data_IF_882861133241
#
_entry.id   IF_882861133241
#
_cell.length_a   1.000
_cell.length_b   1.000
_cell.length_c   1.000
_cell.angle_alpha   90.00
_cell.angle_beta   90.00
_cell.angle_gamma   90.00
#
_symmetry.space_group_name_H-M   'P 1'
#
loop_
_entity.id
_entity.type
_entity.pdbx_description
1 polymer ?
#
# COMPACT_ATOMS: atom_id res chain seq x y z
N UNK A 1 17.39 -15.94 6.38
CA UNK A 1 16.16 -15.97 7.50
C UNK A 1 16.21 -15.07 8.49
N UNK A 2 17.31 -14.30 9.10
CA UNK A 2 17.07 -13.44 9.47
C UNK A 2 16.32 -12.19 9.49
N UNK A 3 16.52 -11.83 8.30
CA UNK A 3 16.38 -10.62 7.61
C UNK A 3 14.56 -11.21 6.57
N UNK A 4 14.04 -12.08 7.22
CA UNK A 4 12.51 -12.64 6.56
C UNK A 4 11.55 -11.81 7.48
N UNK A 5 11.04 -11.65 6.65
CA UNK A 5 9.47 -10.69 8.02
C UNK A 5 8.97 -12.00 8.34
N UNK A 6 8.93 -12.79 7.91
CA UNK A 6 7.62 -14.03 8.33
C UNK A 6 8.38 -14.95 10.00
N UNK A 7 9.62 -14.82 9.64
CA UNK A 7 10.25 -15.28 10.76
C UNK A 7 10.19 -14.15 12.06
N UNK A 8 11.14 -12.91 11.75
CA UNK A 8 10.77 -11.44 12.58
C UNK A 8 9.46 -11.76 13.37
N UNK A 9 8.23 -11.98 12.95
CA UNK A 9 6.75 -11.95 12.78
C UNK A 9 7.05 -13.06 13.98
N UNK A 10 6.63 -13.97 13.88
CA UNK A 10 6.59 -15.34 14.64
C UNK A 10 7.72 -15.28 15.72
N UNK A 11 9.00 -14.83 15.70
CA UNK A 11 9.70 -15.00 16.64
C UNK A 11 9.43 -13.48 18.23
N UNK A 12 9.17 -12.63 17.39
CA UNK A 12 8.13 -11.64 18.33
C UNK A 12 6.95 -11.80 18.78
N UNK A 13 6.27 -12.54 18.24
CA UNK A 13 5.26 -13.00 18.60
C UNK A 13 5.37 -14.22 19.74
N UNK A 14 6.37 -15.02 19.82
CA UNK A 14 6.92 -15.50 20.67
C UNK A 14 6.91 -15.63 22.30
N UNK A 15 7.95 -14.14 21.79
CA UNK A 15 8.31 -13.55 22.85
C UNK A 15 7.42 -13.02 23.74
N UNK A 16 6.47 -12.25 22.60
CA UNK A 16 5.34 -11.32 23.48
C UNK A 16 4.58 -12.23 24.22
N UNK A 17 4.53 -13.63 23.60
CA UNK A 17 3.53 -14.53 24.39
C UNK A 17 4.19 -15.16 25.63
N UNK A 18 5.24 -15.63 25.99
CA UNK A 18 6.41 -16.24 26.82
C UNK A 18 6.28 -15.00 27.86
N UNK A 19 6.68 -13.74 27.38
CA UNK A 19 6.40 -12.87 28.69
C UNK A 19 5.63 -12.23 29.35
N UNK A 20 4.69 -12.12 28.52
CA UNK A 20 3.48 -11.53 29.19
C UNK A 20 2.05 -12.36 29.18
N UNK A 21 1.88 -13.13 28.34
CA UNK A 21 0.62 -13.98 28.22
C UNK A 21 0.14 -14.34 29.78
N UNK A 22 0.61 -14.69 30.41
CA UNK A 22 0.49 -15.20 31.73
C UNK A 22 0.17 -14.46 32.55
N UNK A 23 0.97 -13.05 32.31
CA UNK A 23 0.58 -12.37 33.94
C UNK A 23 -0.82 -11.18 32.89
N UNK A 24 -1.10 -11.47 31.81
CA UNK A 24 -2.31 -10.85 31.42
C UNK A 24 -3.52 -12.14 32.34
N UNK A 25 -2.91 -13.31 31.92
CA UNK A 25 -3.95 -14.01 31.94
C UNK A 25 -5.06 -14.61 33.49
N UNK A 26 -3.67 -14.46 34.51
CA UNK A 26 -3.24 -14.27 36.25
C UNK A 26 -3.94 -13.41 36.39
N UNK A 27 -4.69 -12.03 35.49
CA UNK A 27 -5.54 -11.43 36.23
C UNK A 27 -7.10 -11.37 36.11
N UNK A 28 -7.29 -12.42 35.50
CA UNK A 28 -8.70 -13.44 35.63
C UNK A 28 -9.06 -14.23 34.87
N UNK A 29 -9.37 -14.90 36.05
CA UNK A 29 -9.51 -16.74 35.67
C UNK A 29 -11.34 -16.70 35.21
N UNK A 30 -11.62 -16.66 34.58
CA UNK A 30 -13.19 -17.33 34.15
C UNK A 30 -13.64 -18.49 34.80
N UNK A 31 -14.76 -18.82 35.38
CA UNK A 31 -14.98 -19.71 36.08
C UNK A 31 -15.74 -21.10 35.36
N UNK A 32 -16.37 -20.80 33.92
CA UNK A 32 -16.22 -21.94 33.09
C UNK A 32 -15.29 -21.79 32.16
N UNK A 33 -15.33 -23.71 31.80
CA UNK A 33 -14.33 -24.04 30.72
C UNK A 33 -13.98 -23.06 29.23
N UNK A 34 -15.35 -22.64 29.02
CA UNK A 34 -15.58 -22.00 27.58
C UNK A 34 -15.09 -20.86 28.19
N UNK A 35 -15.30 -20.04 29.42
CA UNK A 35 -14.91 -18.80 29.37
C UNK A 35 -13.23 -18.95 29.35
N UNK A 36 -12.76 -20.11 30.00
CA UNK A 36 -11.46 -19.89 30.06
C UNK A 36 -10.90 -19.99 28.95
N UNK A 37 -11.15 -20.81 27.95
CA UNK A 37 -10.66 -20.80 26.57
C UNK A 37 -11.08 -19.77 25.65
N UNK A 38 -11.89 -18.78 25.48
CA UNK A 38 -11.99 -17.55 25.54
C UNK A 38 -10.92 -16.72 25.64
N UNK A 39 -11.02 -16.39 27.44
CA UNK A 39 -10.33 -15.63 27.58
C UNK A 39 -8.31 -15.97 27.52
N UNK A 40 -7.88 -16.99 27.39
CA UNK A 40 -6.56 -17.86 26.89
C UNK A 40 -6.26 -17.21 25.47
N UNK A 41 -7.30 -17.43 24.38
CA UNK A 41 -7.13 -16.90 23.33
C UNK A 41 -7.13 -15.24 23.51
N UNK A 42 -7.91 -14.80 24.02
CA UNK A 42 -7.31 -12.89 24.63
C UNK A 42 -6.39 -12.71 24.74
N UNK A 43 -5.54 -13.52 25.72
CA UNK A 43 -4.69 -13.44 26.33
C UNK A 43 -3.47 -13.56 25.93
N UNK A 44 -3.31 -14.75 24.47
CA UNK A 44 -2.28 -15.11 23.81
C UNK A 44 -2.53 -14.18 22.86
N UNK A 45 -3.60 -13.72 22.09
CA UNK A 45 -3.58 -12.66 21.10
C UNK A 45 -2.90 -11.37 21.13
N UNK A 46 -3.41 -10.91 22.32
CA UNK A 46 -2.96 -9.71 22.97
C UNK A 46 -1.05 -9.37 23.54
N UNK A 47 -0.87 -10.79 23.61
CA UNK A 47 0.52 -11.16 24.45
C UNK A 47 1.25 -10.67 23.02
N UNK A 48 0.99 -11.94 22.02
CA UNK A 48 1.51 -11.49 20.30
C UNK A 48 1.50 -10.34 19.51
N UNK A 49 0.38 -9.73 19.79
CA UNK A 49 0.25 -8.63 18.81
C UNK A 49 0.75 -7.48 19.29
N UNK A 50 1.25 -7.07 20.77
CA UNK A 50 1.90 -6.43 21.33
C UNK A 50 3.54 -6.14 20.75
N UNK A 51 3.72 -7.30 20.26
CA UNK A 51 4.98 -7.30 19.59
C UNK A 51 5.17 -7.40 18.13
N UNK A 52 4.22 -7.78 18.24
CA UNK A 52 4.27 -8.18 16.34
C UNK A 52 3.23 -6.65 15.43
N UNK A 53 3.06 -6.00 16.74
CA UNK A 53 2.43 -4.30 16.45
C UNK A 53 3.33 -3.57 15.67
N UNK A 54 4.51 -3.45 15.95
CA UNK A 54 5.54 -1.98 15.65
C UNK A 54 6.00 -2.73 14.10
N UNK A 55 6.62 -4.43 13.87
CA UNK A 55 6.58 -4.63 12.85
C UNK A 55 5.76 -4.89 11.79
N UNK A 56 4.60 -4.94 12.52
CA UNK A 56 3.11 -5.14 11.26
C UNK A 56 2.87 -3.79 10.85
N UNK A 57 3.49 -2.81 11.56
CA UNK A 57 3.10 -1.11 11.47
C UNK A 57 4.41 -1.02 9.92
N UNK A 58 5.87 -1.00 10.82
CA UNK A 58 6.94 -1.06 9.97
C UNK A 58 7.40 -2.02 8.71
N UNK A 59 6.66 -2.65 8.03
CA UNK A 59 6.74 -3.81 7.32
C UNK A 59 5.36 -3.53 5.94
N UNK A 60 3.93 -3.66 6.81
CA UNK A 60 2.70 -3.55 6.26
C UNK A 60 2.06 -2.35 6.06
N UNK A 61 2.76 -1.15 6.95
CA UNK A 61 1.99 -0.09 7.08
C UNK A 61 0.25 -0.11 7.60
N UNK A 62 0.13 -1.40 8.11
CA UNK A 62 -1.15 -1.26 8.41
C UNK A 62 -1.49 -2.26 9.44
N UNK A 63 -2.85 -2.03 10.54
CA UNK A 63 -2.74 -2.85 11.54
C UNK A 63 -3.78 -3.27 11.60
N UNK A 64 -4.86 -4.42 11.46
CA UNK A 64 -6.04 -4.56 11.84
C UNK A 64 -6.54 -4.47 13.19
N UNK A 65 -7.67 -3.25 13.09
CA UNK A 65 -8.44 -2.97 14.66
C UNK A 65 -9.11 -4.34 15.16
N UNK A 66 -9.61 -4.99 14.29
CA UNK A 66 -10.44 -5.73 15.11
C UNK A 66 -9.47 -6.92 14.68
N UNK A 67 -7.72 -7.22 15.24
CA UNK A 67 -7.62 -8.21 15.46
C UNK A 67 -7.91 -9.52 16.43
N UNK A 68 -8.35 -9.39 17.33
CA UNK A 68 -8.88 -10.28 18.30
C UNK A 68 -10.02 -10.69 18.37
N UNK A 69 -11.02 -9.90 17.20
CA UNK A 69 -12.11 -11.07 16.06
C UNK A 69 -11.75 -12.25 15.67
N UNK A 70 -10.89 -11.40 14.53
CA UNK A 70 -10.15 -11.98 13.67
C UNK A 70 -10.10 -13.20 14.08
N UNK A 71 -8.53 -13.20 15.17
CA UNK A 71 -7.80 -14.12 15.26
C UNK A 71 -8.45 -15.46 16.81
N UNK A 72 -9.94 -14.81 17.32
CA UNK A 72 -10.52 -15.73 17.96
C UNK A 72 -10.89 -16.94 17.06
N UNK A 73 -11.96 -16.45 15.57
CA UNK A 73 -12.12 -17.21 15.07
C UNK A 73 -11.12 -18.12 14.01
N UNK A 74 -9.90 -17.38 13.63
CA UNK A 74 -8.57 -18.10 13.05
C UNK A 74 -8.04 -18.73 13.86
N UNK A 75 -7.83 -18.38 14.93
CA UNK A 75 -6.96 -19.45 16.36
C UNK A 75 -7.88 -20.74 16.56
N UNK A 76 -8.92 -21.02 16.74
CA UNK A 76 -9.93 -21.99 17.01
C UNK A 76 -10.05 -23.07 15.45
N UNK A 77 -9.78 -22.42 14.28
CA UNK A 77 -9.33 -23.03 13.25
C UNK A 77 -8.49 -23.53 12.32
N UNK A 78 -7.03 -23.04 12.99
CA UNK A 78 -6.25 -23.28 12.30
C UNK A 78 -5.48 -24.38 12.57
N UNK A 79 -5.55 -25.18 14.17
CA UNK A 79 -4.83 -26.30 14.38
C UNK A 79 -5.68 -27.48 13.30
N UNK A 80 -7.22 -27.09 12.78
CA UNK A 80 -7.55 -28.43 11.94
C UNK A 80 -7.07 -27.98 10.49
N UNK A 81 -7.19 -26.91 10.27
CA UNK A 81 -6.34 -26.72 8.68
C UNK A 81 -4.73 -27.67 8.89
N UNK A 82 -4.08 -27.02 9.81
CA UNK A 82 -3.11 -27.60 9.80
C UNK A 82 -2.73 -29.10 9.73
N UNK A 83 -3.38 -30.23 10.54
CA UNK A 83 -3.50 -31.18 10.95
C UNK A 83 -4.11 -32.09 9.82
N UNK A 84 -5.26 -31.38 9.20
CA UNK A 84 -5.94 -31.76 7.80
C UNK A 84 -5.04 -31.89 6.82
N UNK A 85 -4.61 -30.52 6.29
CA UNK A 85 -3.00 -30.16 5.59
C UNK A 85 -1.94 -31.62 5.64
N UNK A 86 -1.27 -31.80 6.61
CA UNK A 86 -0.34 -32.80 7.04
C UNK A 86 -1.23 -34.05 6.42
N UNK A 87 -2.39 -34.77 7.22
CA UNK A 87 -3.08 -35.98 6.32
C UNK A 87 -3.11 -36.00 5.24
N UNK A 88 -3.66 -34.76 4.66
CA UNK A 88 -3.53 -34.91 3.53
C UNK A 88 -2.95 -35.01 2.69
N UNK A 89 -1.36 -34.66 3.03
CA UNK A 89 -0.41 -35.20 2.06
C UNK A 89 0.22 -36.62 2.81
N UNK A 90 -0.20 -36.92 3.68
CA UNK A 90 0.18 -38.95 4.44
C UNK A 90 -0.34 -39.54 3.42
N UNK A 91 -1.83 -39.09 3.00
CA UNK A 91 -3.00 -40.08 2.79
C UNK A 91 -3.22 -39.71 1.38
N UNK A 92 -2.27 -38.78 0.53
CA UNK A 92 -2.70 -38.69 -0.76
C UNK A 92 -2.82 -39.49 -2.29
N UNK A 93 -2.13 -40.94 -1.65
CA UNK A 93 -1.90 -42.15 -2.42
C UNK A 93 -3.29 -42.32 -2.49
N UNK A 94 -4.20 -42.59 -1.42
CA UNK A 94 -5.53 -43.22 -1.43
C UNK A 94 -6.61 -42.26 -2.05
N UNK A 95 -6.94 -42.20 -2.95
CA UNK A 95 -8.13 -41.25 -4.21
C UNK A 95 -9.37 -40.67 -3.29
N UNK A 96 -9.83 -41.60 -2.55
CA UNK A 96 -11.23 -40.92 -1.99
C UNK A 96 -10.68 -40.41 -0.32
N UNK A 97 -9.34 -41.02 0.25
CA UNK A 97 -9.16 -40.49 1.30
C UNK A 97 -8.33 -38.80 1.04
N UNK A 98 -7.65 -38.96 -0.23
CA UNK A 98 -7.61 -37.43 -0.83
C UNK A 98 -8.97 -36.64 -0.85
N UNK A 99 -9.85 -36.72 -1.72
CA UNK A 99 -11.08 -35.91 -1.77
C UNK A 99 -11.80 -35.89 -0.86
N UNK A 100 -12.00 -36.97 0.33
CA UNK A 100 -12.39 -36.33 1.84
C UNK A 100 -11.67 -35.04 2.19
N UNK A 101 -9.99 -35.11 2.60
CA UNK A 101 -9.68 -34.44 3.42
C UNK A 101 -9.03 -33.02 2.74
N UNK A 102 -9.68 -33.10 1.26
CA UNK A 102 -9.04 -31.98 0.69
C UNK A 102 -10.68 -30.95 0.61
N UNK A 103 -11.79 -31.90 0.33
CA UNK A 103 -13.17 -31.32 0.57
C UNK A 103 -13.55 -30.38 1.82
N UNK A 104 -12.80 -31.23 3.14
CA UNK A 104 -12.69 -30.52 4.64
C UNK A 104 -11.85 -29.46 4.45
N UNK A 105 -10.52 -29.69 3.77
CA UNK A 105 -9.75 -28.82 3.90
C UNK A 105 -10.12 -27.11 3.28
N UNK A 106 -10.81 -27.27 2.06
CA UNK A 106 -11.27 -25.91 1.44
C UNK A 106 -12.58 -25.97 2.24
N UNK A 107 -13.46 -26.68 2.82
CA UNK A 107 -14.25 -25.91 3.69
C UNK A 107 -13.33 -25.09 4.80
N UNK A 108 -12.60 -25.54 5.56
CA UNK A 108 -12.22 -24.84 6.27
C UNK A 108 -11.38 -23.25 5.88
N UNK A 109 -10.96 -23.45 4.75
CA UNK A 109 -10.19 -22.25 4.32
C UNK A 109 -11.70 -21.49 3.80
N UNK A 110 -12.26 -21.97 3.39
CA UNK A 110 -13.60 -20.88 2.86
C UNK A 110 -14.41 -19.97 4.04
N UNK A 111 -14.01 -20.97 5.15
CA UNK A 111 -14.38 -20.35 6.82
C UNK A 111 -13.97 -19.33 6.44
N UNK A 112 -12.59 -19.59 7.05
CA UNK A 112 -11.70 -18.57 7.07
C UNK A 112 -11.62 -17.44 6.14
N UNK A 113 -11.84 -17.49 4.68
CA UNK A 113 -11.78 -16.40 3.92
C UNK A 113 -13.50 -15.79 4.54
N UNK A 114 -14.17 -16.02 4.82
CA UNK A 114 -15.51 -15.78 5.15
C UNK A 114 -15.66 -14.78 6.41
N UNK A 115 -15.11 -15.29 7.20
CA UNK A 115 -14.29 -14.84 8.70
C UNK A 115 -13.70 -13.20 8.46
N UNK A 116 -12.77 -13.20 7.70
CA UNK A 116 -11.40 -12.48 6.96
C UNK A 116 -12.53 -10.98 6.69
N UNK A 117 -13.11 -11.72 5.27
CA UNK A 117 -14.31 -10.76 4.58
C UNK A 117 -14.87 -9.94 5.51
N UNK A 118 -15.26 -10.88 6.09
CA UNK A 118 -16.74 -9.82 6.94
C UNK A 118 -15.93 -8.85 8.11
N UNK A 119 -14.55 -9.14 8.69
CA UNK A 119 -13.91 -8.30 9.44
C UNK A 119 -13.47 -7.22 8.53
N UNK A 120 -13.14 -7.42 7.30
CA UNK A 120 -12.40 -6.33 6.44
C UNK A 120 -13.62 -5.40 6.25
N UNK A 121 -15.04 -5.68 6.36
CA UNK A 121 -15.97 -5.44 5.99
C UNK A 121 -16.60 -4.17 7.08
N UNK A 122 -16.01 -4.33 8.10
CA UNK A 122 -16.42 -3.43 9.03
C UNK A 122 -16.07 -2.05 9.15
N UNK A 123 -16.28 -0.71 9.61
CA UNK A 123 -15.76 0.09 9.59
C UNK A 123 -14.31 0.85 10.18
N UNK A 124 -13.29 1.19 9.62
CA UNK A 124 -11.93 1.25 10.12
C UNK A 124 -11.61 -0.15 10.52
N UNK A 125 -11.53 -0.97 9.73
CA UNK A 125 -10.96 -2.58 9.95
C UNK A 125 -9.97 -2.67 10.06
N UNK A 126 -9.09 -1.46 9.26
CA UNK A 126 -7.57 -1.48 9.48
C UNK A 126 -6.94 -0.31 9.93
N UNK A 127 -6.45 0.64 10.67
CA UNK A 127 -5.27 1.58 10.62
C UNK A 127 -4.20 1.82 9.58
N UNK A 128 -4.47 2.34 8.81
CA UNK A 128 -2.83 2.64 7.90
C UNK A 128 -1.85 3.84 8.14
N UNK A 129 -0.75 3.91 8.89
CA UNK A 129 0.34 4.62 9.18
C UNK A 129 1.63 3.75 8.64
N UNK A 130 2.05 4.98 8.13
CA UNK A 130 3.45 4.57 7.39
C UNK A 130 5.10 5.06 8.71
N UNK A 131 5.28 3.84 9.50
CA UNK A 131 6.36 4.04 10.20
C UNK A 131 8.20 3.89 9.60
N UNK A 132 9.29 4.57 10.16
CA UNK A 132 10.69 4.59 9.60
C UNK A 132 10.66 3.78 10.57
N UNK A 133 12.20 2.88 10.76
CA UNK A 133 12.96 2.44 11.17
C UNK A 133 12.99 2.93 12.54
N UNK A 134 13.21 4.03 12.82
CA UNK A 134 14.18 4.98 14.12
C UNK A 134 12.17 4.80 14.76
N UNK A 135 11.00 4.92 14.23
CA UNK A 135 9.95 4.99 15.11
C UNK A 135 9.61 3.82 15.10
N UNK A 136 10.11 2.91 14.67
CA UNK A 136 9.33 1.24 15.28
C UNK A 136 10.73 0.93 16.25
N UNK A 137 11.95 1.26 16.45
CA UNK A 137 12.57 0.86 17.54
C UNK A 137 11.73 1.94 18.95
N UNK A 138 11.91 3.21 18.42
CA UNK A 138 11.14 3.98 19.45
C UNK A 138 9.77 3.59 19.74
N UNK A 139 8.77 2.37 19.20
CA UNK A 139 7.51 2.24 19.30
C UNK A 139 7.91 0.68 20.17
N UNK A 140 8.98 0.20 19.53
CA UNK A 140 9.46 -1.52 20.81
C UNK A 140 9.94 -0.68 22.27
N UNK A 141 10.69 0.65 22.35
CA UNK A 141 11.16 0.88 23.52
C UNK A 141 9.79 2.06 24.40
N UNK A 142 9.19 2.16 23.35
CA UNK A 142 8.02 2.55 24.62
C UNK A 142 6.78 1.43 25.11
N UNK A 143 6.70 0.58 24.30
CA UNK A 143 6.15 -0.57 24.68
C UNK A 143 6.83 -1.17 25.97
N UNK A 144 7.89 -1.84 25.73
CA UNK A 144 8.66 -2.19 26.87
C UNK A 144 8.95 -1.86 27.77
N UNK A 145 9.15 -0.55 27.60
CA UNK A 145 9.25 0.65 28.72
C UNK A 145 7.93 0.99 29.85
N UNK A 146 6.70 0.75 28.46
CA UNK A 146 5.73 0.72 29.61
C UNK A 146 4.74 -0.34 30.17
N UNK A 147 5.37 -1.78 29.61
CA UNK A 147 5.40 -2.95 30.58
C UNK A 147 5.91 -2.77 31.31
N UNK A 148 7.15 -2.69 31.20
CA UNK A 148 8.21 -2.80 32.97
C UNK A 148 7.49 -2.00 33.83
N UNK A 149 6.86 -0.63 33.58
CA UNK A 149 6.66 0.36 34.35
C UNK A 149 5.46 0.10 35.28
N UNK A 150 4.22 -1.00 34.45
CA UNK A 150 3.31 -1.44 35.14
C UNK A 150 3.41 -2.64 36.37
N UNK A 151 4.42 -3.35 35.66
CA UNK A 151 5.02 -4.48 36.18
C UNK A 151 5.85 -4.49 37.61
N UNK A 152 6.76 -3.33 37.26
CA UNK A 152 7.56 -3.38 38.36
C UNK A 152 7.51 -1.56 39.37
N UNK A 153 6.17 -0.90 38.90
CA UNK A 153 5.62 0.21 39.53
C UNK A 153 7.10 1.26 39.43
N UNK A 154 7.54 1.52 38.32
CA UNK A 154 8.79 2.33 38.45
C UNK A 154 8.49 2.84 37.49
N UNK A 155 8.31 4.69 38.34
CA UNK A 155 8.06 6.35 37.50
C UNK A 155 8.98 6.04 36.39
N UNK A 156 10.99 6.16 36.74
CA UNK A 156 11.00 6.20 35.13
C UNK A 156 11.25 6.07 34.02
N UNK A 157 10.63 4.26 34.23
CA UNK A 157 10.42 3.42 33.12
C UNK A 157 9.19 3.90 32.43
N UNK A 158 7.77 4.66 33.17
CA UNK A 158 6.48 5.67 32.89
C UNK A 158 7.38 6.98 31.54
N UNK A 159 8.03 7.59 32.40
CA UNK A 159 8.50 8.66 31.65
C UNK A 159 8.73 8.47 31.13
N UNK A 160 9.69 7.25 30.33
CA UNK A 160 10.39 6.64 29.67
C UNK A 160 9.46 6.61 28.64
N UNK A 161 8.48 6.15 29.04
CA UNK A 161 7.27 5.58 27.59
C UNK A 161 6.75 6.80 27.13
N UNK A 162 6.28 7.43 28.07
CA UNK A 162 5.53 8.66 28.02
C UNK A 162 6.67 9.75 26.93
N UNK A 163 7.94 9.74 27.39
CA UNK A 163 8.89 10.66 25.93
C UNK A 163 8.95 10.20 24.97
N UNK A 164 9.38 8.67 24.65
CA UNK A 164 9.43 7.77 22.92
C UNK A 164 7.84 7.92 22.90
N UNK A 165 6.46 7.98 23.27
CA UNK A 165 5.60 8.69 22.41
C UNK A 165 5.42 9.77 21.76
N UNK A 166 5.49 10.90 22.83
CA UNK A 166 5.67 12.33 22.01
C UNK A 166 6.72 12.25 20.94
N UNK A 167 7.77 11.80 21.34
CA UNK A 167 9.12 11.12 20.17
C UNK A 167 8.24 11.36 18.91
N UNK A 168 7.40 9.95 19.18
CA UNK A 168 6.85 9.34 17.77
C UNK A 168 5.77 10.22 17.53
N UNK A 169 4.68 11.02 17.93
CA UNK A 169 3.81 11.83 17.52
C UNK A 169 4.36 13.29 17.52
N UNK A 170 5.43 13.61 17.23
CA UNK A 170 6.32 15.12 17.02
C UNK A 170 6.92 14.65 15.59
N UNK A 171 7.63 13.34 15.37
CA UNK A 171 8.04 12.90 14.43
C UNK A 171 7.10 12.93 12.82
N UNK A 172 5.60 12.15 13.28
CA UNK A 172 4.82 12.28 12.65
C UNK A 172 3.94 13.57 12.30
N UNK A 173 3.81 14.48 13.36
CA UNK A 173 3.45 15.82 12.97
C UNK A 173 4.51 16.61 12.05
N UNK A 174 5.50 16.58 12.35
CA UNK A 174 6.59 16.87 11.26
C UNK A 174 6.39 16.31 9.86
N UNK A 175 6.16 15.36 9.84
CA UNK A 175 5.74 14.48 8.45
C UNK A 175 4.28 15.27 8.24
N UNK A 176 3.46 15.36 8.81
CA UNK A 176 2.28 15.53 8.20
C UNK A 176 2.18 16.96 7.80
N UNK A 177 3.05 18.02 8.51
CA UNK A 177 3.13 19.51 7.99
C UNK A 177 3.97 19.81 6.86
N UNK A 178 4.83 18.81 6.87
CA UNK A 178 5.82 18.92 5.72
C UNK A 178 5.11 18.25 4.00
N UNK A 179 3.93 17.49 4.81
CA UNK A 179 3.01 16.43 3.47
C UNK A 179 1.79 17.63 3.06
N UNK A 180 0.83 18.95 3.98
CA UNK A 180 0.25 19.66 3.41
C UNK A 180 1.09 20.43 2.53
N UNK A 181 2.42 20.59 2.27
CA UNK A 181 2.71 21.69 1.64
C UNK A 181 3.39 21.08 0.11
N UNK A 182 3.86 19.56 0.25
CA UNK A 182 4.21 19.37 -0.73
C UNK A 182 2.68 18.51 -2.28
N UNK A 183 3.15 18.82 -3.00
CA UNK A 183 2.83 18.44 -4.58
C UNK A 183 3.94 18.06 -5.77
N UNK A 184 2.92 17.01 -6.23
CA UNK A 184 3.63 15.72 -6.42
C UNK A 184 2.73 15.39 -7.98
N UNK A 185 3.18 15.11 -8.98
CA UNK A 185 2.66 14.40 -10.15
C UNK A 185 3.91 13.33 -10.23
N UNK A 186 3.44 12.11 -10.54
CA UNK A 186 4.04 10.34 -10.39
C UNK A 186 3.15 9.97 -10.98
N UNK A 187 3.83 9.03 -12.24
CA UNK A 187 3.19 8.77 -13.26
C UNK A 187 4.44 6.77 -12.97
N UNK A 188 3.01 6.16 -13.06
CA UNK A 188 3.41 4.74 -12.64
C UNK A 188 3.14 3.72 -14.35
N UNK A 189 4.00 3.31 -14.60
CA UNK A 189 3.62 1.78 -15.28
C UNK A 189 3.03 0.69 -14.00
N UNK A 190 1.65 0.54 -15.09
CA UNK A 190 1.07 -0.89 -13.81
C UNK A 190 0.89 -2.26 -15.36
N UNK A 191 1.23 -3.73 -14.94
CA UNK A 191 0.66 -4.17 -15.92
C UNK A 191 -0.37 -3.85 -16.28
N UNK A 192 -0.02 -3.51 -18.02
CA UNK A 192 -1.16 -3.60 -19.13
C UNK A 192 -1.74 -1.95 -18.59
N UNK A 193 -1.49 -1.24 -18.01
CA UNK A 193 -2.02 -0.33 -17.24
C UNK A 193 -1.25 1.36 -17.77
N UNK A 194 -2.07 2.14 -17.29
CA UNK A 194 -1.25 3.49 -17.00
C UNK A 194 -2.12 3.93 -15.42
N UNK A 195 -1.19 4.96 -14.22
CA UNK A 195 -1.85 5.53 -13.77
C UNK A 195 -0.79 6.83 -13.58
N UNK A 196 -1.44 8.15 -13.42
CA UNK A 196 -1.04 9.22 -12.77
C UNK A 196 -1.77 9.96 -11.57
N UNK A 197 -1.05 10.11 -10.43
CA UNK A 197 -1.18 10.85 -9.00
C UNK A 197 -1.25 11.80 -9.02
N UNK A 198 -1.53 13.00 -9.20
CA UNK A 198 -1.54 14.58 -9.00
C UNK A 198 -1.99 14.71 -7.34
N UNK A 199 -0.81 15.01 -6.64
CA UNK A 199 -1.06 14.71 -5.32
C UNK A 199 -1.19 16.22 -5.30
N UNK A 200 -1.93 17.35 -4.32
CA UNK A 200 -2.07 18.23 -3.33
C UNK A 200 -2.41 18.01 -2.09
N UNK A 201 -1.20 18.05 -1.00
CA UNK A 201 -1.54 17.44 0.39
C UNK A 201 -2.03 16.47 0.24
N UNK A 202 -3.01 16.40 0.96
CA UNK A 202 -3.67 14.67 1.62
C UNK A 202 -4.65 14.36 0.27
N UNK A 203 -5.29 14.95 -0.76
CA UNK A 203 -5.85 14.59 -1.88
C UNK A 203 -5.07 14.16 -3.12
N UNK A 204 -5.22 13.03 -3.34
CA UNK A 204 -4.87 12.22 -4.50
C UNK A 204 -5.61 12.58 -5.78
N UNK A 205 -5.60 13.22 -6.87
CA UNK A 205 -6.45 12.98 -7.84
C UNK A 205 -5.65 12.17 -8.88
N UNK A 206 -6.67 10.94 -9.36
CA UNK A 206 -6.13 9.51 -9.57
C UNK A 206 -6.20 9.40 -11.09
N UNK A 207 -5.82 9.39 -12.40
CA UNK A 207 -6.48 9.57 -13.18
C UNK A 207 -5.60 8.30 -14.21
N UNK A 208 -5.83 7.57 -14.63
CA UNK A 208 -6.07 6.18 -15.39
C UNK A 208 -6.58 5.73 -16.26
N UNK A 209 -6.35 5.07 -16.88
CA UNK A 209 -6.94 4.05 -18.30
C UNK A 209 -7.96 3.11 -17.02
N UNK A 210 -9.28 3.05 -18.35
CA UNK A 210 -10.86 2.68 -17.82
C UNK A 210 -10.24 1.06 -17.06
N UNK A 211 -9.51 0.52 -18.08
CA UNK A 211 -9.12 -1.35 -17.56
C UNK A 211 -8.44 -0.85 -16.12
N UNK A 212 -7.14 -0.09 -15.76
CA UNK A 212 -6.73 -0.14 -15.03
C UNK A 212 -7.57 0.57 -13.28
N UNK A 213 -8.24 1.41 -13.64
CA UNK A 213 -9.24 2.07 -12.94
C UNK A 213 -10.15 0.94 -12.31
N UNK A 214 -10.57 0.18 -12.75
CA UNK A 214 -11.35 -0.77 -12.60
C UNK A 214 -10.78 -1.98 -11.58
N UNK A 215 -9.57 -2.01 -11.65
CA UNK A 215 -9.07 -3.13 -10.88
C UNK A 215 -7.83 -2.67 -9.70
N UNK A 216 -8.86 -1.92 -8.53
CA UNK A 216 -7.80 -1.74 -7.58
C UNK A 216 -7.03 -1.85 -6.67
N UNK A 217 -6.96 -3.89 -7.05
CA UNK A 217 -5.91 -4.85 -6.32
C UNK A 217 -4.83 -4.28 -7.06
N UNK A 218 -4.50 -4.58 -8.24
CA UNK A 218 -3.39 -3.98 -8.77
C UNK A 218 -2.90 -2.25 -8.66
N UNK A 219 -3.63 -1.75 -8.27
CA UNK A 219 -3.19 -0.22 -7.92
C UNK A 219 -2.73 -0.53 -6.33
N UNK A 220 -3.55 -1.04 -5.73
CA UNK A 220 -2.95 -1.20 -4.18
C UNK A 220 -1.71 -1.94 -3.85
N UNK A 221 -1.62 -2.55 -4.58
CA UNK A 221 -0.13 -3.61 -4.82
C UNK A 221 1.42 -2.33 -5.27
N UNK A 222 0.60 -1.66 -6.40
CA UNK A 222 1.85 -0.76 -6.68
C UNK A 222 2.07 0.57 -6.01
N UNK A 223 1.11 1.16 -5.75
CA UNK A 223 0.58 2.42 -5.32
C UNK A 223 0.60 2.90 -3.59
N UNK A 224 -0.51 1.95 -3.25
CA UNK A 224 -0.47 2.14 -1.89
C UNK A 224 0.28 2.56 -0.91
N UNK A 225 1.60 2.02 -0.94
CA UNK A 225 2.23 1.72 0.04
C UNK A 225 2.94 3.46 -0.25
N UNK A 226 3.02 3.97 -1.59
CA UNK A 226 3.58 5.60 -2.01
C UNK A 226 2.75 6.78 -1.13
N UNK A 227 1.04 6.33 -1.25
CA UNK A 227 0.20 7.48 -1.21
C UNK A 227 -0.13 7.60 0.60
N UNK A 228 0.22 5.95 1.25
CA UNK A 228 0.21 5.67 3.14
C UNK A 228 1.76 6.65 3.26
N UNK A 229 2.62 6.62 2.78
CA UNK A 229 3.67 7.47 2.98
C UNK A 229 3.69 8.86 2.59
N UNK A 230 2.72 9.82 1.77
CA UNK A 230 2.29 10.79 1.77
C UNK A 230 0.87 11.41 3.06
N UNK A 231 0.51 10.20 3.63
CA UNK A 231 -0.55 10.49 3.98
C UNK A 231 -1.60 10.66 3.25
N UNK A 232 -2.38 10.45 2.37
CA UNK A 232 -3.28 10.79 1.54
C UNK A 232 -4.61 10.32 2.24
N UNK A 233 -5.64 11.03 1.92
CA UNK A 233 -6.95 11.08 3.01
C UNK A 233 -8.33 10.76 1.93
N UNK A 234 -7.96 11.56 1.15
CA UNK A 234 -9.03 11.40 0.03
C UNK A 234 -8.25 11.17 -1.57
N UNK A 235 -8.65 10.26 -1.98
CA UNK A 235 -8.90 9.88 -3.51
C UNK A 235 -10.00 10.21 -4.42
N UNK A 236 -9.60 10.93 -5.56
CA UNK A 236 -10.46 11.52 -6.27
C UNK A 236 -10.49 10.75 -7.75
N UNK A 237 -11.13 9.96 -8.14
CA UNK A 237 -10.80 9.50 -9.09
C UNK A 237 -11.37 9.94 -10.69
N UNK A 238 -10.48 9.93 -11.77
CA UNK A 238 -11.18 11.00 -12.56
C UNK A 238 -11.31 10.48 -14.20
N UNK A 239 -12.43 9.84 -14.58
CA UNK A 239 -12.78 9.24 -15.43
C UNK A 239 -12.52 10.15 -16.96
N UNK A 240 -13.44 11.45 -16.87
CA UNK A 240 -13.71 12.01 -18.04
C UNK A 240 -13.61 13.31 -18.09
N UNK A 241 -14.32 14.12 -17.09
CA UNK A 241 -14.43 15.87 -17.03
C UNK A 241 -14.68 16.09 -15.52
N UNK A 242 -13.40 16.66 -14.80
CA UNK A 242 -13.33 17.04 -13.68
C UNK A 242 -12.63 18.58 -13.32
N UNK A 243 -13.05 19.54 -13.05
CA UNK A 243 -12.75 20.47 -12.83
C UNK A 243 -12.85 20.92 -10.83
N UNK A 244 -12.12 20.89 -10.30
CA UNK A 244 -11.55 21.77 -9.09
C UNK A 244 -10.87 23.26 -9.39
N UNK A 245 -10.50 23.89 -8.09
CA UNK A 245 -9.71 25.11 -8.61
C UNK A 245 -8.44 25.12 -8.78
N UNK A 246 -7.88 23.54 -8.63
CA UNK A 246 -5.89 22.70 -8.85
C UNK A 246 -6.03 22.09 -9.68
N UNK A 247 -6.83 21.18 -10.28
CA UNK A 247 -7.12 20.24 -10.99
C UNK A 247 -7.95 20.13 -12.08
N UNK A 248 -7.39 20.20 -13.38
CA UNK A 248 -8.43 19.99 -14.03
C UNK A 248 -8.19 18.94 -15.25
N UNK A 249 -9.41 18.33 -15.63
CA UNK A 249 -9.07 17.18 -16.89
C UNK A 249 -10.15 17.31 -18.11
N UNK A 250 -9.93 17.37 -19.18
CA UNK A 250 -10.54 17.80 -20.30
C UNK A 250 -9.99 16.41 -21.16
N UNK A 251 -10.56 15.53 -21.73
CA UNK A 251 -10.38 14.25 -22.38
C UNK A 251 -9.19 13.67 -22.02
N UNK A 252 -8.08 14.24 -22.65
CA UNK A 252 -6.07 13.69 -22.93
C UNK A 252 -5.69 14.75 -21.92
N UNK A 253 -6.04 16.01 -21.83
CA UNK A 253 -5.46 17.21 -21.18
C UNK A 253 -5.94 17.58 -19.85
N UNK A 254 -4.75 17.27 -19.04
CA UNK A 254 -4.51 17.14 -17.65
C UNK A 254 -3.56 18.55 -17.28
N UNK A 255 -4.14 19.42 -16.53
CA UNK A 255 -3.40 20.75 -15.57
C UNK A 255 -3.78 20.65 -14.29
N UNK A 256 -2.57 20.45 -13.75
CA UNK A 256 -2.18 20.00 -11.87
C UNK A 256 -1.17 21.57 -11.74
N UNK A 257 -1.56 22.33 -10.68
CA UNK A 257 -0.82 23.35 -10.34
C UNK A 257 -0.13 24.51 -11.35
N UNK A 258 -0.83 24.71 -12.54
CA UNK A 258 -0.31 25.07 -13.76
C UNK A 258 0.44 24.69 -14.72
N UNK A 259 1.07 23.44 -14.20
CA UNK A 259 1.50 22.02 -14.79
C UNK A 259 0.54 21.73 -15.81
N UNK A 260 0.61 21.33 -17.27
CA UNK A 260 0.01 20.65 -18.29
C UNK A 260 0.54 19.30 -18.91
N UNK A 261 0.03 18.59 -18.74
CA UNK A 261 0.11 16.64 -19.50
C UNK A 261 -0.84 16.33 -20.32
N UNK A 262 -0.47 16.34 -21.67
CA UNK A 262 -0.98 15.85 -22.77
C UNK A 262 -0.31 14.02 -22.80
N UNK A 263 -1.93 13.22 -22.49
CA UNK A 263 -1.39 11.83 -23.03
C UNK A 263 -2.17 11.44 -24.23
N UNK A 264 -1.27 10.98 -25.38
CA UNK A 264 -1.77 10.11 -26.16
C UNK A 264 -1.72 8.91 -26.63
N UNK A 265 -2.61 8.90 -26.67
CA UNK A 265 -3.36 7.14 -26.60
C UNK A 265 -3.53 6.56 -28.18
N UNK A 266 -4.27 8.03 -29.37
CA UNK A 266 -4.47 7.25 -30.69
C UNK A 266 -3.67 8.32 -31.39
N UNK A 267 -3.87 7.89 -32.32
CA UNK A 267 -3.24 8.60 -33.50
C UNK A 267 -3.85 10.27 -33.64
N UNK A 268 -2.14 10.78 -33.75
CA UNK A 268 -2.41 12.21 -33.79
C UNK A 268 -2.26 12.73 -35.24
N UNK A 269 -3.27 13.34 -35.58
CA UNK A 269 -3.43 14.09 -37.05
C UNK A 269 -3.08 15.41 -36.61
N UNK A 270 -1.75 15.98 -36.79
CA UNK A 270 -1.23 17.57 -36.67
C UNK A 270 -1.45 18.12 -37.89
N UNK A 271 -2.48 18.94 -37.96
CA UNK A 271 -2.55 20.16 -39.68
C UNK A 271 -1.93 20.30 -39.15
N UNK A 272 -0.56 20.59 -40.09
CA UNK A 272 0.16 21.23 -40.54
C UNK A 272 0.13 22.79 -40.49
N UNK A 273 -1.02 23.64 -40.87
CA UNK A 273 -1.52 25.09 -41.31
C UNK A 273 -1.85 25.69 -39.50
N UNK A 274 -1.92 24.43 -38.19
CA UNK A 274 -2.13 24.66 -37.21
C UNK A 274 -1.13 26.00 -36.17
N UNK A 275 -0.26 27.05 -36.47
CA UNK A 275 0.40 27.87 -35.97
C UNK A 275 0.62 28.01 -34.34
N UNK A 276 -0.57 27.88 -33.54
CA UNK A 276 -0.88 28.14 -31.95
C UNK A 276 -0.37 27.06 -31.63
N UNK A 277 1.32 27.18 -31.45
CA UNK A 277 1.91 26.09 -30.51
C UNK A 277 1.34 25.94 -29.30
N UNK A 278 0.78 24.84 -28.55
CA UNK A 278 0.22 24.82 -27.53
C UNK A 278 1.30 24.05 -26.52
N UNK A 279 2.30 25.38 -25.44
CA UNK A 279 2.98 24.49 -24.65
C UNK A 279 1.98 23.48 -23.86
N UNK A 280 3.08 22.91 -23.37
CA UNK A 280 2.74 21.40 -22.29
C UNK A 280 3.98 21.74 -21.55
N UNK A 281 4.05 21.04 -19.95
CA UNK A 281 5.25 20.69 -19.37
C UNK A 281 5.35 19.39 -19.96
N UNK A 282 4.56 18.09 -19.98
CA UNK A 282 4.35 16.57 -19.66
C UNK A 282 3.91 15.93 -20.96
N UNK A 283 4.51 14.98 -22.28
CA UNK A 283 3.78 14.60 -23.23
C UNK A 283 3.85 13.12 -22.72
N UNK A 284 2.44 12.65 -22.29
CA UNK A 284 2.85 11.02 -22.11
C UNK A 284 2.17 10.38 -23.23
N UNK A 285 3.54 9.46 -23.87
CA UNK A 285 2.72 8.47 -25.12
C UNK A 285 2.42 7.06 -24.53
N UNK A 286 1.12 6.61 -24.61
CA UNK A 286 0.70 5.36 -24.11
C UNK A 286 -0.16 5.29 -25.36
N UNK A 287 -0.28 3.78 -25.28
CA UNK A 287 -0.44 2.54 -26.30
C UNK A 287 -0.30 2.59 -27.45
N UNK A 288 0.61 2.61 -27.86
CA UNK A 288 1.50 2.43 -29.10
C UNK A 288 1.01 3.56 -30.44
N UNK A 289 0.87 4.98 -30.19
CA UNK A 289 0.05 5.45 -30.87
C UNK A 289 1.20 5.32 -32.26
N UNK A 290 0.48 5.45 -33.22
CA UNK A 290 1.24 6.22 -34.76
C UNK A 290 1.56 7.63 -34.94
N UNK A 291 2.90 8.12 -34.18
CA UNK A 291 3.07 9.40 -34.33
C UNK A 291 5.21 9.46 -35.10
N UNK A 292 4.81 11.05 -34.99
CA UNK A 292 6.10 11.47 -35.35
C UNK A 292 6.65 12.77 -34.10
N UNK A 293 7.50 11.90 -33.56
CA UNK A 293 8.41 12.98 -32.45
C UNK A 293 8.65 14.24 -33.03
N UNK A 294 9.13 14.29 -34.03
CA UNK A 294 9.36 15.85 -34.72
C UNK A 294 8.15 16.38 -34.73
N UNK A 295 6.96 15.86 -35.25
CA UNK A 295 5.82 16.92 -35.55
C UNK A 295 5.55 17.42 -34.70
N UNK A 296 5.04 16.34 -33.49
CA UNK A 296 4.27 16.55 -31.89
C UNK A 296 5.67 17.71 -31.39
N UNK A 297 6.99 17.63 -30.90
CA UNK A 297 7.65 18.33 -30.90
C UNK A 297 7.12 19.48 -31.79
N UNK A 298 7.12 20.25 -32.61
CA UNK A 298 6.91 21.39 -33.20
C UNK A 298 5.59 22.12 -32.83
N UNK A 299 4.56 20.67 -32.67
CA UNK A 299 2.88 21.65 -32.51
C UNK A 299 2.86 21.80 -30.84
N UNK A 300 3.46 20.87 -30.00
CA UNK A 300 3.10 20.89 -28.49
C UNK A 300 4.08 21.59 -27.65
N UNK A 301 5.31 21.47 -28.28
CA UNK A 301 6.67 22.48 -27.33
C UNK A 301 6.54 21.35 -25.67
N UNK A 302 6.80 20.21 -25.83
CA UNK A 302 6.55 19.90 -24.17
C UNK A 302 8.25 19.70 -23.83
N UNK A 303 8.86 20.11 -22.11
CA UNK A 303 9.58 20.44 -21.44
C UNK A 303 10.17 19.00 -21.41
N UNK A 304 9.76 17.73 -21.16
CA UNK A 304 9.59 16.42 -21.25
C UNK A 304 8.88 15.56 -21.85
N UNK A 305 9.12 14.45 -22.14
CA UNK A 305 8.63 12.95 -23.26
C UNK A 305 8.78 12.21 -22.09
N UNK A 306 7.42 11.28 -22.08
CA UNK A 306 7.24 10.27 -20.98
C UNK A 306 6.63 8.81 -21.49
N UNK A 307 7.37 8.13 -21.91
CA UNK A 307 7.08 6.48 -22.64
C UNK A 307 6.29 5.62 -21.63
N UNK A 308 5.19 5.43 -21.62
CA UNK A 308 4.83 4.57 -20.99
C UNK A 308 5.02 2.63 -21.26
N UNK A 309 4.82 1.99 -20.47
CA UNK A 309 5.11 0.63 -20.68
C UNK A 309 4.37 -0.22 -21.07
N UNK A 310 3.06 0.02 -21.56
CA UNK A 310 2.33 -0.19 -22.69
C UNK A 310 2.70 0.11 -24.14
N UNK A 311 3.65 0.76 -24.06
CA UNK A 311 4.47 0.85 -25.52
C UNK A 311 5.34 -0.31 -26.01
N UNK A 312 5.19 -0.53 -27.44
CA UNK A 312 6.33 -1.78 -27.64
C UNK A 312 7.83 -1.24 -27.98
N UNK A 313 8.79 -2.12 -27.17
CA UNK A 313 10.01 -1.53 -27.07
C UNK A 313 10.62 -0.87 -28.82
N UNK A 314 10.60 -1.07 -29.32
CA UNK A 314 11.12 -1.20 -30.93
C UNK A 314 10.61 0.65 -31.16
N UNK A 315 9.43 0.87 -30.52
CA UNK A 315 8.78 2.09 -30.94
C UNK A 315 9.25 2.98 -29.76
N UNK A 316 9.49 2.61 -28.36
CA UNK A 316 10.25 3.24 -27.10
C UNK A 316 11.76 3.71 -27.86
N UNK A 317 12.80 2.52 -28.29
CA UNK A 317 14.21 3.07 -28.79
C UNK A 317 13.93 3.97 -30.07
N UNK A 318 12.84 3.88 -30.98
CA UNK A 318 12.78 4.47 -31.62
C UNK A 318 12.74 6.23 -31.12
N UNK A 319 11.62 6.41 -30.65
CA UNK A 319 11.38 7.98 -29.74
C UNK A 319 12.42 8.53 -28.80
N UNK A 320 12.71 7.67 -28.22
CA UNK A 320 14.20 7.77 -27.62
C UNK A 320 15.25 8.47 -28.43
N UNK A 321 15.38 7.69 -29.29
CA UNK A 321 16.13 8.35 -30.53
C UNK A 321 16.21 9.11 -31.11
N UNK A 322 14.65 9.34 -31.53
CA UNK A 322 14.62 11.11 -31.93
C UNK A 322 14.45 12.31 -31.07
N UNK A 323 14.21 11.61 -29.62
CA UNK A 323 14.49 12.79 -28.68
C UNK A 323 15.55 13.16 -28.24
N UNK A 324 16.43 12.11 -28.89
CA UNK A 324 17.58 12.86 -28.25
C UNK A 324 18.60 13.94 -29.49
N UNK A 325 18.22 13.36 -30.59
CA UNK A 325 18.42 14.10 -31.98
C UNK A 325 17.96 15.34 -32.53
N UNK A 326 16.88 15.83 -31.70
CA UNK A 326 15.77 17.08 -30.64
C UNK A 326 16.31 17.79 -29.96
N UNK A 327 17.33 17.04 -29.02
CA UNK A 327 17.88 17.56 -27.80
C UNK A 327 16.50 18.02 -26.54
N UNK A 328 15.25 17.13 -26.67
CA UNK A 328 14.68 17.00 -25.82
C UNK A 328 14.40 15.83 -24.64
N UNK A 329 14.06 16.31 -23.36
CA UNK A 329 14.55 14.96 -22.41
C UNK A 329 13.30 14.55 -22.54
N UNK A 330 13.88 13.30 -22.01
CA UNK A 330 12.72 11.90 -21.72
C UNK A 330 12.64 11.04 -20.93
N UNK A 331 11.98 9.99 -20.59
CA UNK A 331 12.05 9.25 -19.59
C UNK A 331 10.98 8.00 -19.95
N UNK A 332 11.70 7.12 -19.69
CA UNK A 332 11.02 5.54 -19.86
C UNK A 332 10.28 5.03 -18.57
N UNK A 333 9.06 4.58 -18.55
CA UNK A 333 8.13 4.43 -17.13
C UNK A 333 8.97 2.53 -17.15
N UNK A 334 9.53 2.04 -18.12
CA UNK A 334 10.13 1.01 -18.02
C UNK A 334 11.13 0.72 -16.92
N UNK A 335 11.78 1.90 -16.54
CA UNK A 335 12.97 1.95 -15.37
C UNK A 335 12.25 1.93 -14.39
N UNK A 336 11.07 2.77 -14.04
CA UNK A 336 10.13 2.67 -13.11
C UNK A 336 9.06 4.02 -12.87
N UNK A 337 9.12 4.22 -11.65
CA UNK A 337 7.63 5.33 -11.40
C UNK A 337 8.64 6.83 -11.84
N UNK A 338 8.13 7.33 -12.60
CA UNK A 338 9.12 9.16 -12.47
C UNK A 338 8.19 9.54 -11.34
N UNK A 339 8.66 10.52 -10.29
CA UNK A 339 7.99 11.50 -9.43
C UNK A 339 8.71 12.77 -10.02
N UNK A 340 7.43 13.78 -10.14
CA UNK A 340 7.84 15.34 -10.28
C UNK A 340 7.42 15.91 -8.91
N UNK A 341 8.23 16.75 -8.36
CA UNK A 341 8.01 17.52 -7.35
C UNK A 341 7.48 18.96 -7.78
N UNK A 342 6.44 19.56 -7.35
CA UNK A 342 6.62 20.63 -7.79
C UNK A 342 6.58 21.64 -6.75
N UNK A 343 7.63 22.93 -7.14
CA UNK A 343 8.15 23.87 -6.03
C UNK A 343 6.54 25.12 -6.45
#
# INVERSE_FOLDING_TARGET
>A
LIFDMGLQLSYAAVFGIVWIEKRISDKYQPKTKVGKYFWDIICVSLAAQLFTFPISLYYFHQFPLYFLLANMAIISITPLIVANGMLLLLFSFWQWAYDGLAYLLNLCIKYMNIVIQTVESFPYASIQIHMTLWQTIGLYIFIISLIYSFLYKNKNAFFLSILCFLLIISVDLIKYINNLHNKEIIFYALPKGMLIDCMDAQTCYVVGDSNTLSNNRTIDYHVKNHRIKHQIKQLIYTAHCEKTQRFYKIGNVISFEGKRILIVEKNLYINRNDTSAFSINYLLINNNPNLSIRQTIKAVKPDLVIFSANNADYKIKKWENDCKEYGIPFYSLEKGALNITLK
#
